data_IF_856060645660
#
_entry.id   IF_856060645660
#
_cell.length_a   1.000
_cell.length_b   1.000
_cell.length_c   1.000
_cell.angle_alpha   90.00
_cell.angle_beta   90.00
_cell.angle_gamma   90.00
#
_symmetry.space_group_name_H-M   'P 1'
#
loop_
_entity.id
_entity.type
_entity.pdbx_description
1 polymer ?
#
# COMPACT_ATOMS: atom_id res chain seq x y z
N UNK A 1 -3.25 11.53 18.42
CA UNK A 1 -2.49 10.66 17.73
C UNK A 1 -2.15 9.48 17.93
N UNK A 2 -2.81 8.40 17.23
CA UNK A 2 -2.53 6.97 17.37
C UNK A 2 -1.23 6.24 16.93
N UNK A 3 -0.66 5.21 17.31
CA UNK A 3 0.30 4.63 16.04
C UNK A 3 0.41 3.37 16.67
N UNK A 4 0.02 2.64 15.45
CA UNK A 4 0.29 1.06 16.01
C UNK A 4 1.32 0.47 15.44
N UNK A 5 1.75 -0.26 15.95
CA UNK A 5 3.34 -1.55 15.35
C UNK A 5 2.91 -2.66 15.25
N UNK A 6 2.96 -3.42 14.28
CA UNK A 6 3.10 -5.04 13.53
C UNK A 6 2.51 -4.59 12.17
N UNK A 7 2.32 -5.79 11.82
CA UNK A 7 2.25 -6.46 10.85
C UNK A 7 0.76 -5.50 10.27
N UNK A 8 0.47 -4.57 8.90
CA UNK A 8 -0.49 -3.80 8.68
C UNK A 8 -2.06 -4.82 8.42
N UNK A 9 -1.31 -5.51 7.63
CA UNK A 9 -2.75 -6.37 7.33
C UNK A 9 -3.90 -7.31 8.45
N UNK A 10 -2.42 -7.37 9.46
CA UNK A 10 -3.27 -8.15 10.99
C UNK A 10 -3.67 -6.62 11.76
N UNK A 11 -3.38 -5.45 11.91
CA UNK A 11 -3.54 -4.50 12.26
C UNK A 11 -4.96 -3.74 11.27
N UNK A 12 -5.23 -3.71 10.41
CA UNK A 12 -6.17 -3.27 9.39
C UNK A 12 -7.41 -4.59 10.13
N UNK A 13 -7.47 -5.84 9.73
CA UNK A 13 -8.65 -6.62 10.46
C UNK A 13 -9.13 -6.44 12.12
N UNK A 14 -8.68 -5.29 12.51
CA UNK A 14 -8.78 -5.10 14.10
C UNK A 14 -9.57 -3.83 14.10
N UNK A 15 -9.63 -3.08 12.66
CA UNK A 15 -10.35 -1.63 12.56
C UNK A 15 -11.88 -2.16 12.24
N UNK A 16 -12.79 -1.37 12.57
CA UNK A 16 -14.06 -1.45 12.04
C UNK A 16 -14.42 -1.35 10.36
N UNK A 17 -15.21 -1.57 9.82
CA UNK A 17 -15.19 -1.67 8.25
C UNK A 17 -16.12 -0.36 8.19
N UNK A 18 -15.86 0.37 7.28
CA UNK A 18 -16.47 1.91 6.84
C UNK A 18 -16.54 2.95 7.89
N UNK A 19 -14.80 2.76 8.47
CA UNK A 19 -14.66 3.88 9.67
C UNK A 19 -13.85 4.52 9.23
N UNK A 20 -13.09 4.63 8.11
CA UNK A 20 -11.81 5.79 7.54
C UNK A 20 -12.11 6.24 6.58
N UNK A 21 -12.30 7.93 6.10
CA UNK A 21 -12.55 8.79 5.59
C UNK A 21 -11.68 8.89 4.24
N UNK A 22 -10.02 8.57 4.61
CA UNK A 22 -8.71 8.72 3.94
C UNK A 22 -7.74 7.76 3.76
N UNK A 23 -7.43 7.50 3.64
CA UNK A 23 -6.02 6.41 3.23
C UNK A 23 -4.95 6.81 2.35
N UNK A 24 -3.87 7.00 3.05
CA UNK A 24 -2.49 7.07 2.25
C UNK A 24 -1.67 5.75 2.43
N UNK A 25 -1.26 5.16 1.19
CA UNK A 25 -0.23 4.05 1.91
C UNK A 25 0.92 4.87 0.41
N UNK A 26 2.16 3.98 1.30
CA UNK A 26 3.62 4.13 0.46
C UNK A 26 4.15 2.30 0.56
N UNK A 27 3.49 1.55 -0.38
CA UNK A 27 3.44 0.87 -0.80
C UNK A 27 5.37 0.39 -0.68
N UNK A 28 6.26 -0.91 -1.23
CA UNK A 28 7.18 -1.19 -1.86
C UNK A 28 7.03 -1.30 -3.07
N UNK A 29 7.71 -0.46 -3.73
CA UNK A 29 8.01 -0.52 -5.85
C UNK A 29 8.10 -1.43 -6.31
N UNK A 30 8.85 -2.46 -5.66
CA UNK A 30 9.04 -3.50 -6.48
C UNK A 30 10.13 -3.28 -7.16
N UNK A 31 11.68 -3.00 -6.50
CA UNK A 31 12.33 -2.56 -7.24
C UNK A 31 13.23 -3.41 -7.62
N UNK A 32 13.06 -4.98 -6.77
CA UNK A 32 13.93 -5.83 -7.06
C UNK A 32 15.57 -5.61 -5.94
N UNK A 33 15.58 -4.48 -4.69
CA UNK A 33 16.82 -4.16 -4.36
C UNK A 33 16.68 -3.98 -2.55
N UNK A 34 17.34 -4.17 -1.78
CA UNK A 34 17.08 -4.13 -0.41
C UNK A 34 17.19 -2.33 -0.34
N UNK A 35 16.35 -1.66 -0.28
CA UNK A 35 16.40 -0.32 -0.04
C UNK A 35 16.71 -0.12 1.57
N UNK A 36 17.74 1.05 1.71
CA UNK A 36 18.86 1.51 2.62
C UNK A 36 18.86 2.95 2.76
N UNK A 37 18.42 3.64 4.24
CA UNK A 37 18.42 4.84 4.63
C UNK A 37 19.55 4.51 5.65
N UNK A 38 20.56 6.06 5.75
CA UNK A 38 20.99 6.78 6.67
C UNK A 38 20.71 7.80 7.36
N UNK A 39 20.59 7.85 8.98
CA UNK A 39 20.56 9.22 9.25
C UNK A 39 21.41 9.69 10.09
N UNK A 40 21.56 11.46 10.07
CA UNK A 40 22.47 12.04 10.46
C UNK A 40 23.21 11.18 11.56
N UNK A 41 23.14 10.66 12.76
CA UNK A 41 23.75 9.54 13.57
C UNK A 41 24.29 8.34 12.91
N UNK A 42 23.90 8.24 12.01
CA UNK A 42 24.78 6.49 11.23
C UNK A 42 24.14 5.45 11.75
N UNK A 43 22.94 6.00 11.71
CA UNK A 43 22.06 4.53 11.95
C UNK A 43 21.08 4.24 10.97
N UNK A 44 21.61 2.88 10.28
CA UNK A 44 20.68 2.19 9.26
C UNK A 44 19.83 1.71 8.94
N UNK A 45 18.58 1.93 8.51
CA UNK A 45 17.55 1.45 8.01
C UNK A 45 17.68 0.67 7.05
N UNK A 46 17.29 -0.38 6.87
CA UNK A 46 16.90 -1.16 5.67
C UNK A 46 15.52 -2.22 5.84
N UNK A 47 15.08 -2.21 4.64
CA UNK A 47 14.02 -2.72 4.15
C UNK A 47 14.08 -3.78 2.89
N UNK A 48 13.97 -5.32 2.66
CA UNK A 48 13.77 -5.63 1.24
C UNK A 48 12.77 -5.76 0.48
N UNK A 49 13.18 -5.07 -0.39
CA UNK A 49 11.69 -5.05 -1.76
C UNK A 49 12.17 -5.88 -2.95
N UNK A 50 12.69 -7.37 -2.54
CA UNK A 50 13.20 -8.10 -3.12
C UNK A 50 11.86 -9.35 -3.55
N UNK A 51 11.54 -9.61 -4.30
CA UNK A 51 10.38 -10.75 -4.41
C UNK A 51 10.64 -11.88 -5.09
N UNK A 52 10.31 -13.06 -5.11
CA UNK A 52 10.82 -14.12 -5.84
C UNK A 52 9.80 -13.67 -7.43
N UNK A 53 8.49 -13.72 -7.37
CA UNK A 53 7.92 -13.26 -8.51
C UNK A 53 7.15 -11.89 -8.52
N UNK A 54 6.92 -11.31 -9.75
CA UNK A 54 5.17 -10.71 -9.39
C UNK A 54 4.40 -10.78 -9.06
N UNK A 55 3.95 -12.27 -8.76
CA UNK A 55 2.58 -12.94 -8.51
C UNK A 55 2.56 -12.20 -7.18
N UNK A 56 3.77 -12.71 -6.35
CA UNK A 56 4.00 -12.27 -4.60
C UNK A 56 3.58 -11.24 -4.33
N UNK A 57 4.38 -10.26 -4.97
CA UNK A 57 4.42 -8.31 -4.89
C UNK A 57 2.65 -8.21 -5.34
N UNK A 58 2.01 -8.84 -6.07
CA UNK A 58 0.89 -8.35 -5.97
C UNK A 58 0.14 -9.36 -5.04
N UNK A 59 0.32 -10.37 -4.98
CA UNK A 59 -0.61 -10.78 -3.72
C UNK A 59 -0.83 -10.12 -2.54
N UNK A 60 0.86 -9.95 -2.18
CA UNK A 60 1.04 -8.84 -1.05
C UNK A 60 0.28 -8.04 -0.88
N UNK A 61 -0.03 -6.92 -2.17
CA UNK A 61 -0.48 -5.84 -1.79
C UNK A 61 -1.96 -6.19 -1.90
N UNK A 62 -2.71 -7.08 -2.40
CA UNK A 62 -3.64 -7.38 -2.82
C UNK A 62 -4.45 -7.60 -1.45
N UNK A 63 -4.06 -8.37 -0.79
CA UNK A 63 -4.80 -8.70 0.41
C UNK A 63 -4.72 -7.54 1.58
N UNK A 64 -3.56 -6.43 1.35
CA UNK A 64 -3.47 -5.58 2.47
C UNK A 64 -5.26 -4.17 1.66
N UNK A 65 -4.57 -3.88 0.48
CA UNK A 65 -6.09 -3.32 -0.16
C UNK A 65 -7.20 -3.79 -0.21
N UNK A 66 -7.26 -4.74 -0.46
CA UNK A 66 -8.76 -5.65 -0.04
C UNK A 66 -9.35 -5.01 1.37
N UNK A 67 -8.11 -5.47 2.47
CA UNK A 67 -8.47 -4.59 4.07
C UNK A 67 -8.69 -3.52 3.83
N UNK A 68 -8.12 -2.38 3.11
CA UNK A 68 -8.33 -1.21 3.14
C UNK A 68 -9.45 -0.79 2.16
N UNK A 69 -10.21 -1.55 1.73
CA UNK A 69 -11.47 -1.16 0.88
C UNK A 69 -12.51 -1.24 1.95
N UNK A 70 -12.37 -2.13 2.60
CA UNK A 70 -13.51 -3.08 3.57
C UNK A 70 -13.52 -1.69 5.13
N UNK A 71 -12.26 -1.47 5.20
CA UNK A 71 -12.36 0.09 6.24
C UNK A 71 -12.48 1.32 6.15
N UNK A 72 -12.59 1.44 4.42
CA UNK A 72 -12.79 2.57 4.09
C UNK A 72 -14.41 2.88 3.95
N UNK A 73 -14.64 4.52 4.34
CA UNK A 73 -15.92 4.80 3.82
C UNK A 73 -16.38 5.03 2.08
N UNK A 74 -17.76 4.16 2.16
CA UNK A 74 -18.04 4.60 0.75
C UNK A 74 -17.99 5.68 -0.12
N UNK A 75 -17.81 6.77 1.33
CA UNK A 75 -17.33 8.22 0.17
C UNK A 75 -15.86 8.47 0.44
N UNK A 76 -15.16 7.61 0.77
CA UNK A 76 -13.46 7.51 1.56
C UNK A 76 -12.51 7.75 -0.08
N UNK A 77 -11.54 7.88 0.29
CA UNK A 77 -10.63 8.40 -0.51
C UNK A 77 -9.31 7.44 -0.35
N UNK A 78 -8.46 6.87 -1.12
CA UNK A 78 -7.51 5.75 -0.99
C UNK A 78 -6.37 6.79 -2.24
N UNK A 79 -4.94 7.06 -1.70
CA UNK A 79 -3.90 7.59 -2.22
C UNK A 79 -2.94 6.58 -2.01
N UNK A 80 -2.29 5.97 -3.49
CA UNK A 80 -1.31 4.87 -3.13
C UNK A 80 -0.30 5.61 -3.91
N UNK A 81 0.52 5.91 -3.16
CA UNK A 81 2.24 6.44 -4.32
C UNK A 81 3.09 5.40 -4.69
N UNK A 82 3.45 5.45 -5.70
CA UNK A 82 4.29 4.30 -6.68
C UNK A 82 5.37 5.33 -7.73
N UNK A 83 6.13 4.26 -7.28
CA UNK A 83 6.94 4.60 -9.07
C UNK A 83 6.70 4.39 -9.98
N UNK A 84 7.59 4.75 -11.37
CA UNK A 84 7.28 4.29 -12.46
C UNK A 84 6.98 2.65 -13.15
N UNK A 85 7.93 2.01 -11.84
CA UNK A 85 8.02 0.54 -12.37
C UNK A 85 6.58 -0.31 -11.40
N UNK A 86 6.19 0.38 -10.07
CA UNK A 86 5.21 -0.39 -9.98
C UNK A 86 3.38 0.26 -10.50
N UNK A 87 3.54 1.11 -11.14
CA UNK A 87 2.09 1.95 -11.05
C UNK A 87 1.45 1.20 -12.18
N UNK A 88 1.91 0.33 -13.00
CA UNK A 88 1.12 -0.05 -13.52
C UNK A 88 0.52 -1.25 -12.99
N UNK A 89 1.52 -2.04 -12.00
CA UNK A 89 1.02 -2.95 -10.98
C UNK A 89 -0.06 -2.98 -10.46
N UNK A 90 0.09 -1.96 -9.39
CA UNK A 90 -0.92 -1.00 -8.26
C UNK A 90 -2.10 -0.76 -8.52
N UNK A 91 -2.39 0.43 -10.18
CA UNK A 91 -3.26 0.32 -10.68
C UNK A 91 -3.96 -1.00 -10.94
N UNK A 92 -3.48 -2.00 -11.80
CA UNK A 92 -4.35 -2.91 -12.40
C UNK A 92 -4.75 -3.72 -10.72
N UNK A 93 -4.14 -3.72 -9.54
CA UNK A 93 -4.81 -4.28 -8.59
C UNK A 93 -6.24 -3.53 -8.08
N UNK A 94 -5.58 -1.91 -8.01
CA UNK A 94 -6.80 -0.90 -7.54
C UNK A 94 -7.97 -1.10 -7.96
N UNK A 95 -7.87 -1.48 -10.07
CA UNK A 95 -8.98 -1.39 -10.66
C UNK A 95 -9.98 -2.50 -10.23
N UNK A 96 -9.27 -4.38 -10.27
CA UNK A 96 -9.49 -5.11 -9.41
C UNK A 96 -10.44 -4.98 -8.48
N UNK A 97 -10.10 -4.48 -7.56
CA UNK A 97 -10.66 -4.28 -6.09
C UNK A 97 -11.82 -3.37 -5.81
N UNK A 98 -11.35 -1.89 -6.22
CA UNK A 98 -12.41 -1.21 -6.19
C UNK A 98 -13.12 -0.67 -7.42
N UNK A 99 -12.92 -1.29 -8.25
CA UNK A 99 -14.10 -0.59 -9.84
C UNK A 99 -12.85 -0.22 -10.48
N UNK A 100 -12.60 -0.09 -11.88
CA UNK A 100 -12.11 0.72 -12.93
C UNK A 100 -12.51 1.98 -13.17
N UNK A 101 -13.87 2.30 -12.99
CA UNK A 101 -14.99 2.81 -12.66
C UNK A 101 -14.75 4.37 -11.36
N UNK A 102 -14.17 3.42 -10.77
CA UNK A 102 -13.69 4.58 -8.98
C UNK A 102 -12.36 5.07 -9.23
N UNK A 103 -11.89 4.87 -10.09
CA UNK A 103 -10.57 5.68 -10.51
C UNK A 103 -10.88 7.11 -10.50
N UNK A 104 -10.04 8.25 -9.66
CA UNK A 104 -10.03 9.51 -9.81
C UNK A 104 -9.27 10.44 -10.60
N UNK A 105 -7.81 10.18 -10.11
CA UNK A 105 -6.91 10.79 -10.66
C UNK A 105 -5.99 9.95 -10.50
N UNK A 106 -4.45 10.37 -11.08
CA UNK A 106 -3.00 10.02 -10.84
C UNK A 106 -2.43 11.59 -10.67
N UNK A 107 -1.82 11.99 -9.96
CA UNK A 107 -1.25 12.86 -9.41
C UNK A 107 0.50 12.83 -9.65
N UNK A 108 1.23 14.03 -10.33
CA UNK A 108 2.67 13.47 -10.68
C UNK A 108 3.26 15.09 -9.89
#
# INVERSE_FOLDING_TARGET
MTVLKGDNLEILKTIESSSIDLIYMDPPFFTQKTQKLSNNKNIMYSFEDTWTSIEDYKEFLSVRLEECKRVLKNSGSIFVHCDKIANHHIRLILDNIFGADMFQSEII
#
